data_IF_385458772756
#
_entry.id   IF_385458772756
#
_cell.length_a   1.000
_cell.length_b   1.000
_cell.length_c   1.000
_cell.angle_alpha   90.00
_cell.angle_beta   90.00
_cell.angle_gamma   90.00
#
_symmetry.space_group_name_H-M   'P 1'
#
loop_
_entity.id
_entity.type
_entity.pdbx_description
1 polymer ?
#
# COMPACT_ATOMS: atom_id res chain seq x y z
N UNK A 1 -2.53 20.38 -14.93
CA UNK A 1 -3.50 18.87 -14.07
C UNK A 1 -2.45 17.98 -13.47
N UNK A 2 -2.97 17.95 -12.11
CA UNK A 2 -2.20 17.30 -11.06
C UNK A 2 -3.00 15.91 -11.34
N UNK A 3 -2.36 14.63 -11.79
CA UNK A 3 -3.15 12.96 -11.69
C UNK A 3 -3.12 12.42 -10.35
N UNK A 4 -4.26 11.83 -10.32
CA UNK A 4 -4.29 11.55 -8.95
C UNK A 4 -4.24 9.91 -9.46
N UNK A 5 -3.49 9.30 -8.93
CA UNK A 5 -3.29 7.88 -9.25
C UNK A 5 -3.10 6.44 -7.98
N UNK A 6 -4.21 6.00 -7.69
CA UNK A 6 -4.34 4.80 -7.04
C UNK A 6 -3.99 3.69 -7.56
N UNK A 7 -3.13 2.67 -7.25
CA UNK A 7 -3.64 1.21 -7.84
C UNK A 7 -4.48 0.43 -7.12
N UNK A 8 -4.97 -0.47 -7.20
CA UNK A 8 -5.41 -1.36 -6.34
C UNK A 8 -5.22 -3.32 -7.61
N UNK A 9 -5.12 -4.16 -6.43
CA UNK A 9 -5.50 -5.21 -6.82
C UNK A 9 -6.94 -5.63 -6.38
N UNK A 10 -7.97 -6.37 -7.24
CA UNK A 10 -8.98 -6.66 -7.32
C UNK A 10 -9.32 -8.04 -7.44
N UNK A 11 -9.62 -9.09 -6.48
CA UNK A 11 -10.74 -10.84 -6.94
C UNK A 11 -11.62 -10.56 -6.30
N UNK A 12 -12.51 -11.00 -7.38
CA UNK A 12 -13.97 -11.87 -6.70
C UNK A 12 -13.31 -13.48 -5.89
N UNK A 13 -14.00 -13.02 -4.63
CA UNK A 13 -13.97 -14.12 -3.96
C UNK A 13 -15.20 -15.14 -4.37
N UNK A 14 -15.30 -16.85 -4.38
CA UNK A 14 -16.14 -17.33 -4.67
C UNK A 14 -17.24 -17.08 -3.78
N UNK A 15 -18.41 -16.70 -4.18
CA UNK A 15 -19.21 -15.70 -3.72
C UNK A 15 -19.82 -17.16 -3.06
N UNK A 16 -20.52 -17.68 -1.94
CA UNK A 16 -21.63 -18.47 -1.41
C UNK A 16 -22.82 -17.61 -1.79
N UNK A 17 -23.39 -18.41 -2.69
CA UNK A 17 -24.99 -17.14 -2.90
C UNK A 17 -26.17 -16.72 -2.14
N UNK A 18 -26.50 -15.53 -1.42
CA UNK A 18 -27.25 -14.95 -0.97
C UNK A 18 -27.79 -13.73 -1.20
N UNK A 19 -29.12 -13.05 -0.83
CA UNK A 19 -30.23 -12.46 -1.26
C UNK A 19 -29.34 -10.77 -0.33
N UNK A 20 -29.42 -9.87 -1.21
CA UNK A 20 -29.03 -8.47 -0.14
C UNK A 20 -31.03 -8.01 0.20
N UNK A 21 -31.03 -7.79 1.10
CA UNK A 21 -32.06 -7.08 1.46
C UNK A 21 -31.89 -5.50 1.55
N UNK A 22 -32.34 -4.61 1.03
CA UNK A 22 -33.07 -3.45 0.78
C UNK A 22 -33.19 -2.58 1.86
N UNK A 23 -32.20 -1.46 2.44
CA UNK A 23 -32.72 -0.64 3.00
C UNK A 23 -31.57 0.39 3.13
N UNK A 24 -31.97 1.93 3.06
CA UNK A 24 -31.49 2.70 3.80
C UNK A 24 -30.94 3.94 2.88
N UNK A 25 -31.59 4.72 2.82
CA UNK A 25 -30.68 6.21 1.60
C UNK A 25 -29.82 6.83 2.12
N UNK A 26 -28.54 7.34 0.95
CA UNK A 26 -27.47 7.67 1.78
C UNK A 26 -27.16 8.50 0.23
N UNK A 27 -26.88 9.08 0.49
CA UNK A 27 -26.45 9.93 -0.75
C UNK A 27 -25.90 9.40 -2.27
N UNK A 28 -26.31 10.36 -3.66
CA UNK A 28 -26.30 9.62 -4.27
C UNK A 28 -25.10 8.52 -4.83
N UNK A 29 -25.08 7.64 -4.26
CA UNK A 29 -24.16 6.83 -4.92
C UNK A 29 -23.25 6.89 -6.54
N UNK A 30 -22.27 6.64 -7.24
CA UNK A 30 -21.73 6.91 -8.26
C UNK A 30 -22.45 5.28 -8.86
N UNK A 31 -22.73 5.52 -9.71
CA UNK A 31 -23.32 4.47 -11.06
C UNK A 31 -21.99 4.07 -12.17
N UNK A 32 -21.14 3.36 -11.27
CA UNK A 32 -19.80 3.47 -12.28
C UNK A 32 -19.82 2.47 -13.81
N UNK A 33 -21.32 1.56 -13.90
CA UNK A 33 -21.71 0.71 -15.01
C UNK A 33 -21.66 1.71 -16.21
N UNK A 34 -21.32 2.71 -16.25
CA UNK A 34 -21.79 4.19 -17.70
C UNK A 34 -20.37 5.08 -17.84
N UNK A 35 -19.51 5.00 -16.76
CA UNK A 35 -18.50 5.93 -16.12
C UNK A 35 -16.67 5.43 -16.32
N UNK A 36 -16.69 4.50 -16.82
CA UNK A 36 -14.85 3.86 -17.27
C UNK A 36 -14.51 5.05 -18.40
N UNK A 37 -13.72 5.73 -17.94
CA UNK A 37 -12.92 6.28 -18.60
C UNK A 37 -12.26 5.43 -20.15
N UNK A 38 -12.14 6.01 -21.17
CA UNK A 38 -11.36 5.53 -21.74
C UNK A 38 -10.14 5.00 -21.50
N UNK A 39 -9.94 3.62 -21.97
CA UNK A 39 -9.11 3.10 -21.14
C UNK A 39 -7.48 3.62 -21.97
N UNK A 40 -6.63 4.22 -21.05
CA UNK A 40 -5.20 4.45 -21.59
C UNK A 40 -4.71 3.19 -22.24
N UNK A 41 -3.91 3.44 -22.87
CA UNK A 41 -3.53 2.37 -23.90
C UNK A 41 -3.37 1.27 -22.84
N UNK A 42 -3.69 -0.11 -23.04
CA UNK A 42 -3.10 -1.36 -22.37
C UNK A 42 -1.65 -1.35 -22.48
N UNK A 43 -0.70 -2.15 -21.74
CA UNK A 43 0.57 -1.46 -21.63
C UNK A 43 1.11 -2.14 -23.05
N UNK A 44 1.51 -0.96 -23.62
CA UNK A 44 1.66 -0.97 -25.35
C UNK A 44 3.20 -1.47 -25.82
N UNK A 45 3.63 -2.84 -25.59
CA UNK A 45 4.35 -3.41 -25.77
C UNK A 45 4.68 -4.42 -24.32
N UNK A 46 4.06 -4.70 -23.75
CA UNK A 46 3.94 -5.69 -22.71
C UNK A 46 3.98 -7.70 -23.72
N UNK A 47 4.69 -8.36 -23.56
CA UNK A 47 4.25 -10.14 -24.30
C UNK A 47 2.96 -10.13 -23.51
N UNK A 48 2.63 -10.79 -25.07
CA UNK A 48 1.24 -11.33 -24.96
C UNK A 48 0.72 -11.82 -23.34
N UNK A 49 1.39 -12.97 -23.32
CA UNK A 49 1.49 -14.23 -21.79
C UNK A 49 1.37 -13.00 -20.41
N UNK A 50 1.69 -11.73 -20.36
CA UNK A 50 1.81 -10.63 -19.09
C UNK A 50 0.32 -10.36 -19.16
N UNK A 51 0.18 -9.94 -20.59
CA UNK A 51 -1.41 -9.13 -21.21
C UNK A 51 -2.61 -10.10 -20.70
N UNK A 52 -2.38 -11.01 -20.82
CA UNK A 52 -3.57 -12.36 -20.52
C UNK A 52 -3.32 -12.65 -19.03
N UNK A 53 -2.68 -12.38 -18.27
CA UNK A 53 -2.72 -12.04 -16.45
C UNK A 53 -3.40 -10.89 -16.16
N UNK A 54 -3.11 -9.86 -16.43
CA UNK A 54 -4.01 -8.78 -15.81
C UNK A 54 -4.47 -8.14 -16.69
N UNK A 55 -5.83 -7.62 -15.99
CA UNK A 55 -7.13 -6.71 -16.56
C UNK A 55 -6.81 -5.37 -15.88
N UNK A 56 -7.02 -4.24 -15.95
CA UNK A 56 -6.72 -2.82 -16.25
C UNK A 56 -8.26 -2.11 -16.31
N UNK A 57 -8.20 -1.61 -15.20
CA UNK A 57 -9.91 -0.64 -15.11
C UNK A 57 -9.61 0.75 -15.14
N UNK A 58 -10.46 1.57 -15.20
CA UNK A 58 -9.72 3.35 -14.91
C UNK A 58 -11.29 3.69 -14.23
N UNK A 59 -11.28 4.60 -13.24
CA UNK A 59 -12.04 4.73 -12.36
C UNK A 59 -11.81 6.67 -12.11
N UNK A 60 -12.62 7.46 -12.61
CA UNK A 60 -12.07 8.99 -12.49
C UNK A 60 -12.43 9.28 -10.26
N UNK A 61 -11.56 10.28 -10.04
CA UNK A 61 -11.20 10.16 -8.67
C UNK A 61 -12.48 10.49 -8.11
N UNK A 62 -13.11 10.04 -7.25
CA UNK A 62 -14.31 10.09 -6.33
C UNK A 62 -14.32 10.34 -4.94
N UNK A 63 -15.04 11.39 -4.46
CA UNK A 63 -15.55 12.14 -2.70
C UNK A 63 -16.77 11.84 -2.91
N UNK A 64 -17.40 11.87 -2.09
CA UNK A 64 -18.69 12.36 -1.35
C UNK A 64 -18.43 13.71 -1.37
N UNK A 65 -20.08 13.60 -1.79
CA UNK A 65 -20.42 15.76 -2.37
C UNK A 65 -19.98 16.46 -0.74
N UNK A 66 -20.55 15.86 0.03
CA UNK A 66 -19.91 16.58 1.43
C UNK A 66 -18.59 16.80 2.22
N UNK A 67 -18.25 15.83 1.45
CA UNK A 67 -16.73 15.65 1.76
C UNK A 67 -15.63 16.11 0.99
N UNK A 68 -15.81 17.04 -0.23
CA UNK A 68 -14.91 17.49 -0.81
C UNK A 68 -13.57 18.09 -0.20
N UNK A 69 -13.39 18.58 1.14
CA UNK A 69 -12.58 19.29 1.91
C UNK A 69 -11.41 18.42 2.33
N UNK A 70 -11.94 16.61 2.65
CA UNK A 70 -10.47 15.80 2.02
C UNK A 70 -9.73 15.90 1.35
N UNK A 71 -10.30 16.05 0.48
CA UNK A 71 -9.45 16.09 -1.08
C UNK A 71 -8.07 16.63 -1.20
N UNK A 72 -8.10 17.29 -0.43
CA UNK A 72 -6.64 18.27 -0.21
C UNK A 72 -5.99 18.38 1.29
N UNK A 73 -6.16 17.56 1.81
CA UNK A 73 -6.23 16.92 3.25
C UNK A 73 -4.72 16.34 2.77
N UNK A 74 -3.31 16.80 3.51
CA UNK A 74 -2.05 16.70 3.72
C UNK A 74 -1.30 16.51 1.92
N UNK A 75 -1.73 14.79 0.48
CA UNK A 75 -1.94 15.24 -0.50
C UNK A 75 -2.92 14.79 -1.44
N UNK A 76 -2.77 15.64 -1.98
CA UNK A 76 -4.17 15.51 -3.01
C UNK A 76 -4.82 14.34 -3.35
N UNK A 77 -5.75 13.99 -2.97
CA UNK A 77 -6.05 12.53 -3.09
C UNK A 77 -5.42 11.25 -2.48
N UNK A 78 -5.16 12.21 -1.09
CA UNK A 78 -4.50 10.93 -0.87
C UNK A 78 -5.71 9.98 0.25
N UNK A 79 -6.51 10.75 0.58
CA UNK A 79 -7.50 10.46 1.66
C UNK A 79 -9.07 9.16 0.63
N UNK A 80 -8.29 9.74 -1.00
CA UNK A 80 -9.62 9.24 -1.57
C UNK A 80 -9.57 7.46 -0.99
N UNK A 81 -8.80 7.00 -0.79
CA UNK A 81 -8.39 5.24 -0.24
C UNK A 81 -9.57 5.07 0.53
N UNK A 82 -9.76 5.87 1.67
CA UNK A 82 -10.86 5.84 2.61
C UNK A 82 -12.23 5.22 2.03
N UNK A 83 -12.45 6.26 0.98
CA UNK A 83 -13.87 5.87 0.17
C UNK A 83 -14.19 4.96 -0.78
N UNK A 84 -12.99 3.65 -0.67
CA UNK A 84 -12.94 2.37 -1.75
C UNK A 84 -14.32 1.47 -1.69
N UNK A 85 -14.37 1.40 -0.52
CA UNK A 85 -15.86 0.48 0.16
C UNK A 85 -17.16 0.95 -1.14
N UNK A 86 -17.69 1.98 -0.71
CA UNK A 86 -18.36 2.49 -1.54
C UNK A 86 -18.24 3.38 -3.03
N UNK A 87 -17.13 2.99 -3.58
CA UNK A 87 -16.49 3.37 -4.99
C UNK A 87 -16.40 1.68 -5.77
N UNK A 88 -16.35 1.64 -4.44
CA UNK A 88 -16.81 -0.35 -5.55
C UNK A 88 -17.14 -1.39 -4.69
N UNK A 89 -18.87 -1.29 -4.60
CA UNK A 89 -19.88 -1.74 -3.97
C UNK A 89 -20.15 -2.94 -4.14
N UNK A 90 -19.75 -3.62 -5.67
CA UNK A 90 -19.60 -5.26 -6.27
C UNK A 90 -18.36 -5.80 -5.71
N UNK A 91 -17.33 -5.46 -5.06
CA UNK A 91 -16.09 -5.79 -5.04
C UNK A 91 -15.73 -6.32 -3.94
N UNK A 92 -15.86 -7.56 -3.40
CA UNK A 92 -15.53 -8.06 -2.14
C UNK A 92 -14.59 -8.09 -1.17
N UNK A 93 -13.43 -7.74 -1.85
CA UNK A 93 -11.87 -7.72 -1.00
C UNK A 93 -10.93 -6.50 -2.09
N UNK A 94 -10.10 -5.91 -1.44
CA UNK A 94 -9.37 -5.61 -2.54
C UNK A 94 -7.46 -5.28 -1.29
N UNK A 95 -6.79 -4.54 -2.39
CA UNK A 95 -5.34 -4.54 -1.67
C UNK A 95 -5.22 -3.04 -2.31
N UNK A 96 -5.36 -2.05 -1.71
CA UNK A 96 -4.67 -0.75 -1.97
C UNK A 96 -2.94 -0.58 -1.79
N UNK A 97 -2.55 -0.13 -3.06
CA UNK A 97 -0.81 0.32 -2.80
C UNK A 97 -0.67 1.57 -3.75
N UNK A 98 0.09 2.17 -2.62
CA UNK A 98 0.28 3.59 -3.48
C UNK A 98 1.53 3.39 -4.50
N UNK A 99 1.74 4.15 -5.47
CA UNK A 99 2.25 3.93 -6.99
C UNK A 99 3.75 4.38 -6.82
N UNK A 100 4.40 4.34 -5.72
CA UNK A 100 5.98 4.31 -5.64
C UNK A 100 6.23 2.81 -5.10
N UNK A 101 5.71 2.22 -5.15
CA UNK A 101 6.21 0.37 -4.63
C UNK A 101 6.68 -0.45 -5.67
N UNK A 102 7.46 -0.93 -4.73
CA UNK A 102 7.98 -2.34 -5.56
C UNK A 102 7.83 -3.64 -5.03
N UNK A 103 7.40 -4.77 -6.15
CA UNK A 103 7.53 -5.87 -5.83
C UNK A 103 8.58 -6.44 -5.72
N UNK A 104 9.19 -7.35 -4.55
CA UNK A 104 10.19 -7.81 -4.65
C UNK A 104 9.86 -9.47 -4.05
N UNK A 105 8.92 -9.64 -4.23
CA UNK A 105 7.94 -10.81 -3.49
C UNK A 105 6.68 -10.83 -4.78
N UNK A 106 6.09 -11.99 -5.29
CA UNK A 106 4.82 -11.62 -5.90
C UNK A 106 3.89 -11.50 -5.02
N UNK A 107 3.14 -10.71 -6.04
CA UNK A 107 1.81 -10.01 -5.34
C UNK A 107 0.54 -11.10 -4.88
N UNK A 108 0.65 -11.76 -5.33
CA UNK A 108 -0.37 -13.44 -5.07
C UNK A 108 0.35 -13.67 -3.33
N UNK A 109 1.71 -13.64 -3.11
CA UNK A 109 1.67 -13.73 -1.66
C UNK A 109 1.59 -12.72 -0.73
N UNK A 110 0.98 -11.30 -1.27
CA UNK A 110 0.37 -10.37 -0.27
C UNK A 110 -1.05 -10.77 -0.50
N UNK A 111 -1.86 -11.17 -1.64
CA UNK A 111 -2.84 -11.75 -1.28
C UNK A 111 -3.10 -12.73 -0.68
N UNK A 112 -2.09 -13.91 -0.06
CA UNK A 112 -2.90 -15.00 0.47
C UNK A 112 -2.68 -14.22 2.01
N UNK A 113 -2.43 -13.24 2.73
CA UNK A 113 -2.34 -12.43 4.15
C UNK A 113 -3.74 -12.60 3.89
N UNK A 114 -5.05 -12.37 2.78
CA UNK A 114 -5.90 -12.54 3.77
C UNK A 114 -6.85 -13.76 4.22
N UNK A 115 -6.16 -14.84 3.86
CA UNK A 115 -6.03 -16.14 4.62
C UNK A 115 -5.96 -16.09 6.18
N UNK A 116 -5.16 -15.20 6.47
CA UNK A 116 -4.87 -15.08 7.93
C UNK A 116 -5.57 -14.21 8.62
N UNK A 117 -6.57 -13.46 7.74
CA UNK A 117 -8.05 -12.57 8.88
C UNK A 117 -8.63 -13.65 9.10
N UNK A 118 -8.57 -13.18 10.99
CA UNK A 118 -9.81 -14.26 11.33
C UNK A 118 -11.22 -13.59 11.00
N UNK A 119 -12.29 -13.74 11.14
CA UNK A 119 -13.94 -13.53 11.86
C UNK A 119 -14.19 -11.91 11.53
N UNK A 120 -13.29 -11.29 12.42
CA UNK A 120 -13.89 -9.69 12.42
C UNK A 120 -12.84 -8.76 11.78
N UNK A 121 -11.54 -9.21 11.52
CA UNK A 121 -11.08 -8.33 10.63
C UNK A 121 -11.04 -8.01 9.17
N UNK A 122 -11.12 -6.48 8.86
CA UNK A 122 -11.78 -6.22 7.88
C UNK A 122 -10.40 -5.40 6.96
N UNK A 123 -9.06 -5.39 7.73
CA UNK A 123 -7.66 -4.62 6.74
C UNK A 123 -7.16 -5.44 7.34
N UNK A 124 -5.43 -4.87 6.53
CA UNK A 124 -4.31 -5.43 7.41
C UNK A 124 -3.54 -4.06 6.41
N UNK A 125 -2.55 -3.78 7.31
CA UNK A 125 -1.69 -2.94 7.09
C UNK A 125 0.03 -3.03 7.81
N UNK A 126 1.07 -2.73 7.33
CA UNK A 126 2.65 -2.98 8.30
C UNK A 126 2.90 -1.62 8.86
N UNK A 127 3.81 -2.30 10.00
CA UNK A 127 3.95 -1.32 10.90
C UNK A 127 4.80 0.04 10.36
N UNK A 128 4.05 1.16 11.43
CA UNK A 128 5.08 2.42 10.43
C UNK A 128 6.48 2.63 10.84
N UNK A 129 6.81 2.00 12.07
CA UNK A 129 8.22 2.46 12.62
C UNK A 129 9.25 3.35 12.53
N UNK A 130 8.53 4.57 12.94
CA UNK A 130 9.21 5.89 12.50
C UNK A 130 8.36 7.28 12.97
N UNK A 131 7.40 7.20 12.72
CA UNK A 131 6.86 8.46 13.32
C UNK A 131 5.67 7.97 14.58
N UNK A 132 4.69 7.23 14.62
CA UNK A 132 3.98 7.33 15.80
C UNK A 132 4.14 7.25 17.40
N UNK A 133 5.21 6.16 17.25
CA UNK A 133 5.95 6.06 18.48
C UNK A 133 7.51 7.50 18.80
N UNK A 134 7.03 8.42 18.20
CA UNK A 134 7.92 9.34 18.45
C UNK A 134 7.31 10.64 18.80
N UNK A 135 8.10 11.72 19.48
CA UNK A 135 7.47 12.74 19.95
C UNK A 135 6.58 13.88 18.88
N UNK A 136 6.73 13.42 17.62
CA UNK A 136 6.10 14.35 16.35
C UNK A 136 4.80 13.95 16.52
N UNK A 137 4.38 12.65 16.62
CA UNK A 137 3.08 11.99 16.61
C UNK A 137 2.50 12.88 17.76
N UNK A 138 0.96 13.27 17.31
CA UNK A 138 0.06 14.37 18.53
C UNK A 138 -1.18 13.27 18.12
N UNK A 139 -1.78 12.66 17.73
CA UNK A 139 -3.04 11.36 17.65
C UNK A 139 -3.10 10.58 18.24
N UNK A 140 -3.69 9.70 18.95
CA UNK A 140 -4.13 8.15 19.17
C UNK A 140 -3.77 7.47 17.92
N UNK A 141 -3.12 6.19 17.92
CA UNK A 141 -2.59 5.07 17.16
C UNK A 141 -2.40 4.10 17.43
N UNK A 142 -2.53 3.16 16.33
CA UNK A 142 -2.46 1.67 16.28
C UNK A 142 -1.34 0.73 16.94
N UNK A 143 -0.87 -0.19 18.23
CA UNK A 143 0.15 -0.44 18.29
C UNK A 143 0.90 0.45 19.36
N UNK A 144 2.18 0.18 19.26
CA UNK A 144 3.47 0.49 19.69
C UNK A 144 3.79 1.61 18.50
N UNK A 145 3.89 1.69 16.81
CA UNK A 145 4.64 2.29 16.21
C UNK A 145 3.90 2.92 15.08
N UNK A 146 2.48 2.39 15.80
CA UNK A 146 1.69 2.93 14.37
C UNK A 146 1.42 2.01 12.94
N UNK A 147 0.84 2.60 11.84
CA UNK A 147 0.87 2.21 10.45
C UNK A 147 0.89 2.56 9.80
N UNK A 148 1.56 2.64 8.53
CA UNK A 148 1.57 3.19 6.91
C UNK A 148 0.58 2.43 6.46
N UNK A 149 0.48 3.64 5.39
CA UNK A 149 -0.89 3.59 4.84
C UNK A 149 -0.66 2.68 3.14
N UNK A 150 0.69 2.86 3.13
CA UNK A 150 1.12 2.52 1.28
C UNK A 150 0.87 1.36 1.31
N UNK A 151 0.13 0.25 1.58
CA UNK A 151 -0.06 -0.95 1.51
C UNK A 151 -1.02 -1.03 2.60
N UNK A 152 -2.12 -1.58 1.70
CA UNK A 152 -4.02 -2.00 2.70
C UNK A 152 -4.60 -3.19 2.36
N UNK A 153 -4.63 -4.20 3.14
CA UNK A 153 -5.77 -4.43 3.11
C UNK A 153 -7.03 -4.36 2.72
N UNK A 154 -8.10 -4.56 2.28
CA UNK A 154 -9.24 -4.55 2.70
C UNK A 154 -10.72 -5.65 2.43
N UNK A 155 -11.44 -5.82 3.20
CA UNK A 155 -12.15 -6.56 3.23
C UNK A 155 -13.55 -5.93 2.99
N UNK A 156 -13.94 -5.38 1.65
CA UNK A 156 -14.97 -4.63 1.66
C UNK A 156 -16.02 -4.81 1.87
N UNK A 157 -16.16 -6.26 1.97
CA UNK A 157 -17.50 -6.50 2.39
C UNK A 157 -17.62 -6.50 4.21
N UNK A 158 -16.61 -7.02 4.89
CA UNK A 158 -17.26 -6.80 6.09
C UNK A 158 -17.01 -5.44 6.77
N UNK A 159 -15.92 -4.17 5.99
CA UNK A 159 -16.02 -2.57 6.04
C UNK A 159 -17.64 -1.95 6.14
N UNK A 160 -18.69 -2.69 5.28
CA UNK A 160 -20.07 -2.35 5.47
C UNK A 160 -20.56 -2.31 6.78
N UNK A 161 -19.95 -3.49 7.89
CA UNK A 161 -20.93 -3.30 9.00
C UNK A 161 -19.71 -3.34 9.95
N UNK A 162 -18.46 -2.24 9.63
CA UNK A 162 -17.49 -2.07 10.71
C UNK A 162 -18.21 -0.67 11.67
N UNK A 163 -17.90 -1.31 13.29
CA UNK A 163 -18.44 -0.28 14.05
C UNK A 163 -18.25 0.93 13.88
N UNK A 164 -19.57 2.12 14.38
CA UNK A 164 -19.74 2.87 14.19
C UNK A 164 -20.59 3.25 13.23
N UNK A 165 -21.09 2.53 12.29
CA UNK A 165 -22.01 2.89 11.66
C UNK A 165 -21.50 2.56 9.80
N UNK A 166 -20.87 1.86 10.06
CA UNK A 166 -19.76 1.50 8.71
C UNK A 166 -18.96 2.41 8.77
N UNK A 167 -17.57 1.34 7.21
CA UNK A 167 -16.45 2.60 7.28
C UNK A 167 -16.45 3.62 7.10
N UNK A 168 -16.93 3.81 5.83
CA UNK A 168 -17.13 5.50 5.60
C UNK A 168 -17.74 6.57 6.84
N UNK A 169 -18.75 5.76 7.48
CA UNK A 169 -19.11 7.14 8.86
C UNK A 169 -18.24 6.89 9.86
N UNK A 170 -17.81 5.51 10.30
CA UNK A 170 -16.26 5.84 10.72
C UNK A 170 -15.20 6.64 10.96
N UNK A 171 -14.39 6.69 9.86
CA UNK A 171 -13.78 7.04 8.91
C UNK A 171 -14.11 8.89 9.09
N UNK A 172 -15.17 9.23 8.54
CA UNK A 172 -15.80 10.74 8.98
C UNK A 172 -16.04 11.18 10.10
N UNK A 173 -16.70 10.07 11.35
CA UNK A 173 -16.29 10.81 12.54
C UNK A 173 -14.90 10.75 13.11
N UNK A 174 -14.31 10.33 12.43
CA UNK A 174 -12.13 10.27 13.09
C UNK A 174 -12.17 12.00 12.33
N UNK A 175 -12.42 11.65 11.00
CA UNK A 175 -11.95 13.15 10.27
C UNK A 175 -12.65 14.11 11.02
N UNK A 176 -13.68 14.34 11.36
CA UNK A 176 -14.72 15.68 11.67
C UNK A 176 -14.01 16.19 13.53
N UNK A 177 -13.36 14.96 14.34
CA UNK A 177 -13.19 14.99 15.37
C UNK A 177 -11.44 15.72 15.21
N UNK A 178 -10.87 15.24 14.29
CA UNK A 178 -9.52 15.07 14.35
C UNK A 178 -8.80 16.40 13.37
N UNK A 179 -9.76 16.67 12.81
CA UNK A 179 -9.48 16.91 11.36
C UNK A 179 -8.24 18.52 11.35
N UNK A 180 -8.33 19.21 12.43
CA UNK A 180 -7.56 20.56 13.35
C UNK A 180 -5.96 19.89 13.76
N UNK A 181 -5.89 18.56 13.63
CA UNK A 181 -4.96 17.51 14.88
C UNK A 181 -4.37 17.03 13.62
N UNK A 182 -4.51 16.16 12.69
CA UNK A 182 -3.94 15.37 11.73
C UNK A 182 -3.47 16.26 10.72
N UNK A 183 -1.87 15.63 10.64
CA UNK A 183 -1.15 15.66 9.61
C UNK A 183 -0.97 15.04 8.51
N UNK A 184 -0.87 13.71 8.46
CA UNK A 184 -0.96 12.80 7.46
C UNK A 184 -2.36 12.40 6.67
N UNK A 185 -3.08 12.83 7.07
CA UNK A 185 -4.61 12.76 6.88
C UNK A 185 -5.03 11.86 6.92
N UNK A 186 -4.97 10.48 5.36
CA UNK A 186 -5.40 9.30 5.63
C UNK A 186 -5.09 8.37 6.56
N UNK A 187 -3.79 8.38 6.68
CA UNK A 187 -3.05 7.46 7.42
C UNK A 187 -2.74 7.92 9.25
N UNK A 188 -2.93 9.45 9.41
CA UNK A 188 -3.53 8.95 10.53
C UNK A 188 -5.17 8.61 11.36
N UNK A 189 -6.09 9.09 10.31
CA UNK A 189 -7.26 8.42 10.43
C UNK A 189 -7.55 6.79 10.60
N UNK A 190 -6.40 6.49 9.85
CA UNK A 190 -6.69 4.80 10.23
C UNK A 190 -6.44 4.59 11.37
N UNK A 191 -4.80 5.49 11.50
CA UNK A 191 -3.99 5.15 13.20
C UNK A 191 -5.14 5.48 14.22
N UNK A 192 -5.83 6.31 14.06
CA UNK A 192 -6.97 6.87 15.08
C UNK A 192 -8.17 5.63 14.98
N UNK A 193 -8.90 5.55 14.14
CA UNK A 193 -9.38 4.20 13.73
C UNK A 193 -9.33 2.63 14.40
N UNK A 194 -7.87 2.63 13.93
CA UNK A 194 -7.62 1.29 14.85
C UNK A 194 -6.90 1.27 16.00
N UNK A 195 -6.56 2.45 16.46
CA UNK A 195 -5.91 2.57 18.38
C UNK A 195 -7.43 2.17 18.63
N UNK A 196 -8.62 2.79 18.19
CA UNK A 196 -10.11 2.01 18.67
C UNK A 196 -10.73 1.31 18.71
N UNK A 197 -10.34 0.62 17.40
CA UNK A 197 -10.99 -0.83 17.11
C UNK A 197 -9.66 -1.80 16.83
N UNK A 198 -8.45 -2.30 17.71
CA UNK A 198 -7.35 -2.59 17.21
C UNK A 198 -7.82 -4.38 16.81
N UNK A 199 -8.88 -4.98 17.01
CA UNK A 199 -8.75 -6.51 16.55
C UNK A 199 -9.57 -6.44 14.91
N UNK A 200 -9.88 -5.15 14.96
CA UNK A 200 -10.18 -5.58 13.24
C UNK A 200 -9.33 -4.99 12.35
N UNK A 201 -8.33 -5.30 12.87
CA UNK A 201 -6.77 -5.13 12.12
C UNK A 201 -6.17 -6.44 11.78
N UNK A 202 -5.53 -6.67 11.08
CA UNK A 202 -3.94 -7.71 10.96
C UNK A 202 -3.14 -7.01 11.00
N UNK A 203 -2.02 -6.88 12.17
CA UNK A 203 -1.41 -6.30 11.26
C UNK A 203 -0.21 -6.84 10.48
N UNK A 204 0.20 -7.12 9.14
CA UNK A 204 1.43 -6.92 8.35
C UNK A 204 2.53 -7.54 9.00
N UNK A 205 3.83 -8.36 8.51
CA UNK A 205 4.65 -8.26 8.53
C UNK A 205 5.65 -7.27 8.06
N UNK A 206 6.33 -6.18 8.82
CA UNK A 206 7.12 -5.51 8.45
C UNK A 206 7.99 -5.16 7.04
N UNK A 207 8.25 -6.12 6.26
CA UNK A 207 8.81 -6.69 4.73
C UNK A 207 7.92 -6.31 3.75
N UNK A 208 6.64 -5.78 4.08
CA UNK A 208 5.52 -5.72 2.97
C UNK A 208 5.31 -4.51 2.79
N UNK A 209 6.24 -3.27 3.54
CA UNK A 209 5.65 -1.95 3.40
C UNK A 209 7.49 -1.39 3.97
N UNK A 210 8.37 -1.82 3.17
CA UNK A 210 9.47 -1.21 4.07
C UNK A 210 10.22 -0.27 3.30
N UNK A 211 10.55 0.63 3.79
CA UNK A 211 11.23 2.28 3.96
C UNK A 211 12.35 2.17 3.85
N UNK A 212 12.99 3.50 3.65
CA UNK A 212 14.46 4.01 4.28
C UNK A 212 14.23 4.35 5.88
N UNK A 213 13.39 4.43 6.16
CA UNK A 213 13.40 5.03 7.54
C UNK A 213 13.70 3.32 8.47
N UNK A 214 13.44 2.19 7.88
CA UNK A 214 13.33 0.83 8.82
C UNK A 214 15.25 0.15 8.51
N UNK A 215 16.07 1.19 7.48
CA UNK A 215 17.54 1.04 7.48
C UNK A 215 18.30 2.09 8.15
N UNK A 216 17.63 3.17 8.13
CA UNK A 216 18.18 4.57 8.71
C UNK A 216 18.98 4.46 9.88
N UNK A 217 19.04 3.93 10.40
CA UNK A 217 19.55 3.99 11.86
C UNK A 217 19.29 2.30 12.48
N UNK A 218 20.27 1.29 12.00
CA UNK A 218 19.84 0.27 12.01
C UNK A 218 18.47 -0.80 11.30
N UNK A 219 18.66 -2.02 11.83
CA UNK A 219 17.39 -2.68 11.09
C UNK A 219 15.85 -2.34 12.26
N UNK A 220 15.35 -1.75 11.50
CA UNK A 220 13.85 -1.87 12.24
C UNK A 220 13.10 -2.51 12.31
N UNK A 221 12.99 -3.52 10.92
CA UNK A 221 12.07 -4.47 10.74
C UNK A 221 13.06 -6.20 10.92
N UNK A 222 13.12 -6.83 11.46
CA UNK A 222 13.80 -8.05 12.12
C UNK A 222 13.56 -9.22 10.54
N UNK A 223 11.95 -8.93 10.26
CA UNK A 223 11.39 -9.22 9.70
C UNK A 223 11.89 -9.65 8.10
N UNK A 224 12.08 -8.51 7.61
CA UNK A 224 13.19 -8.61 6.39
C UNK A 224 14.31 -8.90 6.38
N UNK A 225 15.09 -9.03 7.34
CA UNK A 225 16.72 -9.33 8.04
C UNK A 225 16.23 -11.31 8.03
N UNK A 226 15.16 -11.58 7.84
CA UNK A 226 14.89 -13.25 7.70
C UNK A 226 14.45 -13.83 6.06
N UNK A 227 13.31 -12.60 6.03
CA UNK A 227 12.69 -13.41 4.44
C UNK A 227 12.95 -12.56 3.15
N UNK A 228 13.51 -11.34 3.72
CA UNK A 228 13.81 -10.60 2.93
C UNK A 228 12.79 -9.51 2.93
N UNK A 229 12.71 -8.32 2.17
CA UNK A 229 12.15 -7.31 1.84
C UNK A 229 10.93 -7.79 0.35
N UNK A 230 9.83 -8.02 0.90
CA UNK A 230 8.82 -8.43 -0.08
C UNK A 230 8.36 -6.99 -0.80
N UNK A 231 8.11 -5.85 -0.47
CA UNK A 231 7.62 -4.61 -0.96
C UNK A 231 8.21 -3.59 -0.65
N UNK A 232 9.11 -3.03 -1.48
CA UNK A 232 10.12 -1.55 -1.25
C UNK A 232 9.34 -0.35 -1.57
N UNK A 233 9.67 0.60 -0.64
CA UNK A 233 8.59 1.59 -0.63
C UNK A 233 9.38 2.78 -0.83
N UNK A 234 8.98 4.08 -2.42
CA UNK A 234 9.38 4.96 -2.31
C UNK A 234 9.48 6.09 -1.51
N UNK A 235 8.75 5.88 -0.49
CA UNK A 235 8.49 7.34 0.23
C UNK A 235 9.33 8.00 0.10
N UNK A 236 8.71 9.55 0.40
CA UNK A 236 9.79 10.53 0.58
C UNK A 236 10.79 11.06 -0.45
N UNK A 237 10.39 10.49 -1.69
CA UNK A 237 11.49 10.32 -2.98
C UNK A 237 12.72 9.43 -2.69
N UNK A 238 12.34 8.53 -1.63
CA UNK A 238 13.17 8.14 -2.05
C UNK A 238 14.09 7.12 -3.05
N UNK A 239 13.44 6.97 -4.28
CA UNK A 239 13.71 6.25 -5.46
C UNK A 239 14.76 7.36 -6.23
N UNK A 240 14.25 9.04 -6.01
CA UNK A 240 14.85 9.32 -7.12
C UNK A 240 15.80 10.73 -6.66
N UNK A 241 15.56 11.11 -5.50
CA UNK A 241 16.67 12.42 -4.77
C UNK A 241 17.59 11.81 -4.91
N UNK A 242 18.73 11.17 -4.86
CA UNK A 242 20.17 10.37 -4.92
C UNK A 242 20.71 10.15 -3.37
N UNK A 243 19.63 10.62 -2.42
CA UNK A 243 20.13 10.44 -1.02
C UNK A 243 19.85 9.33 0.01
N UNK A 244 19.44 8.26 -0.74
CA UNK A 244 19.17 7.06 -0.01
C UNK A 244 18.81 6.01 -1.92
N UNK A 245 20.78 5.66 -1.77
CA UNK A 245 20.85 5.45 -2.87
C UNK A 245 20.83 3.97 -3.35
N UNK A 246 21.05 3.00 -2.02
CA UNK A 246 20.68 1.43 -2.00
C UNK A 246 19.16 1.30 -2.67
N UNK A 247 18.22 1.78 -2.39
CA UNK A 247 16.76 1.86 -2.74
C UNK A 247 16.49 2.63 -3.47
N UNK A 248 16.85 3.27 -3.72
CA UNK A 248 16.75 4.01 -5.66
C UNK A 248 17.73 3.34 -6.93
N UNK A 249 18.88 2.41 -6.01
CA UNK A 249 19.28 1.35 -7.38
C UNK A 249 18.35 0.39 -7.41
N UNK A 250 17.92 0.11 -6.36
CA UNK A 250 16.42 -1.18 -6.71
C UNK A 250 15.52 -0.55 -7.84
N UNK A 251 15.21 0.83 -7.35
CA UNK A 251 14.00 1.23 -8.39
C UNK A 251 14.53 1.36 -10.10
N UNK A 252 15.95 1.87 -10.34
CA UNK A 252 16.87 1.83 -11.52
C UNK A 252 16.83 0.78 -12.01
N UNK A 253 17.45 -0.03 -11.82
CA UNK A 253 17.63 -2.00 -12.32
C UNK A 253 16.34 -2.29 -12.30
N UNK A 254 14.93 -2.27 -11.91
CA UNK A 254 13.66 -2.84 -12.04
C UNK A 254 13.19 -1.71 -13.18
N UNK A 255 13.52 -0.40 -13.33
CA UNK A 255 13.03 0.59 -14.42
C UNK A 255 13.72 0.30 -15.74
N UNK A 256 14.85 -0.61 -15.71
CA UNK A 256 16.13 -0.95 -16.75
C UNK A 256 15.78 -2.22 -17.17
N UNK A 257 15.04 -3.32 -16.22
CA UNK A 257 14.43 -4.71 -16.63
C UNK A 257 13.73 -4.64 -17.34
N UNK A 258 14.02 -5.34 -19.05
CA UNK A 258 12.97 -5.17 -19.51
C UNK A 258 12.08 -6.45 -19.09
N UNK A 259 10.54 -6.48 -19.27
CA UNK A 259 9.54 -7.43 -18.81
C UNK A 259 9.58 -8.79 -19.96
N UNK A 260 9.72 -9.94 -19.08
CA UNK A 260 10.07 -10.78 -20.12
C UNK A 260 11.24 -11.53 -19.96
N UNK A 261 12.06 -10.99 -19.31
CA UNK A 261 13.68 -11.52 -19.32
C UNK A 261 13.47 -12.08 -17.67
N UNK A 262 14.56 -13.06 -17.91
CA UNK A 262 15.24 -14.08 -16.78
C UNK A 262 15.25 -12.76 -15.60
N UNK A 263 14.92 -13.07 -14.66
CA UNK A 263 14.83 -12.57 -13.20
C UNK A 263 15.99 -12.86 -13.15
N UNK A 264 16.96 -14.03 -12.99
CA UNK A 264 18.77 -13.91 -13.18
C UNK A 264 19.10 -12.51 -13.39
N UNK A 265 18.63 -12.12 -14.46
CA UNK A 265 19.65 -10.97 -14.87
C UNK A 265 19.14 -9.60 -14.10
N UNK A 266 18.18 -9.41 -13.67
CA UNK A 266 17.78 -8.46 -12.32
C UNK A 266 18.34 -8.78 -11.34
N UNK A 267 18.79 -9.84 -11.02
CA UNK A 267 18.99 -10.44 -9.71
C UNK A 267 20.69 -10.07 -9.77
N UNK A 268 21.49 -10.42 -10.59
CA UNK A 268 22.84 -10.25 -10.99
C UNK A 268 23.22 -8.77 -11.03
N UNK A 269 22.56 -7.89 -11.48
CA UNK A 269 22.83 -6.31 -12.12
C UNK A 269 22.11 -5.94 -10.04
N UNK A 270 20.89 -6.02 -9.77
CA UNK A 270 20.93 -5.61 -8.31
C UNK A 270 22.46 -6.04 -7.67
N UNK A 271 22.40 -7.08 -6.87
CA UNK A 271 23.80 -7.67 -7.08
C UNK A 271 25.13 -6.53 -6.75
N UNK A 272 24.87 -6.89 -7.91
CA UNK A 272 26.41 -5.72 -8.71
C UNK A 272 26.58 -4.25 -8.20
N UNK A 273 24.92 -3.73 -8.41
CA UNK A 273 25.04 -1.65 -8.65
C UNK A 273 25.16 -2.07 -7.09
N UNK A 274 24.46 -2.61 -6.28
CA UNK A 274 24.27 -2.51 -4.98
C UNK A 274 25.48 -2.35 -3.94
N UNK A 275 26.55 -3.53 -4.50
CA UNK A 275 27.73 -3.44 -3.81
C UNK A 275 28.43 -2.13 -4.53
N UNK A 276 28.46 -2.06 -5.62
CA UNK A 276 28.76 -0.61 -6.04
C UNK A 276 28.54 0.71 -5.50
N UNK A 277 27.22 0.34 -4.87
CA UNK A 277 27.03 1.80 -4.13
C UNK A 277 27.32 1.77 -2.77
N UNK A 278 27.74 0.55 -2.06
CA UNK A 278 28.51 0.52 -0.89
C UNK A 278 29.78 1.00 -1.26
N UNK A 279 30.62 0.30 -1.96
CA UNK A 279 32.15 0.11 -2.47
C UNK A 279 32.48 1.72 -2.76
N UNK A 280 32.04 2.21 -3.17
CA UNK A 280 31.63 3.69 -3.63
C UNK A 280 31.73 4.82 -2.89
N UNK A 281 31.25 4.62 -1.64
CA UNK A 281 30.54 5.15 -0.58
C UNK A 281 29.35 6.33 -1.17
N UNK A 282 27.99 6.07 -2.28
CA UNK A 282 27.43 6.78 -2.77
C UNK A 282 26.29 7.10 -1.21
N UNK A 283 25.40 8.30 -1.71
CA UNK A 283 24.71 8.34 -0.32
C UNK A 283 23.47 7.57 -0.49
N UNK A 284 23.95 6.89 1.35
CA UNK A 284 22.15 6.29 1.79
C UNK A 284 23.01 5.76 3.25
N UNK A 285 22.33 6.16 4.07
CA UNK A 285 21.78 6.12 5.39
C UNK A 285 22.15 4.39 5.76
N UNK A 286 20.77 3.63 4.35
CA UNK A 286 20.72 2.33 4.83
C UNK A 286 22.27 1.25 4.57
N UNK A 287 23.08 2.06 3.57
CA UNK A 287 24.45 1.33 3.95
C UNK A 287 25.35 1.01 5.33
N UNK A 288 24.79 1.78 6.47
CA UNK A 288 24.83 1.11 7.48
C UNK A 288 24.01 0.25 8.31
N UNK A 289 23.17 -0.05 7.64
CA UNK A 289 22.44 -1.37 8.31
C UNK A 289 23.09 -2.71 7.47
N UNK A 290 23.34 -3.81 8.47
CA UNK A 290 23.77 -4.79 8.60
C UNK A 290 22.81 -5.84 7.55
N UNK A 291 23.61 -6.56 6.43
CA UNK A 291 23.30 -7.23 5.34
C UNK A 291 21.81 -6.46 4.48
N UNK A 292 21.88 -5.47 4.45
CA UNK A 292 21.34 -4.55 3.62
C UNK A 292 20.78 -4.97 2.22
N UNK A 293 21.69 -5.30 1.86
CA UNK A 293 22.42 -5.70 0.19
C UNK A 293 21.35 -7.10 0.05
N UNK A 294 21.74 -7.80 0.83
CA UNK A 294 20.83 -9.48 1.35
C UNK A 294 19.48 -9.11 1.71
N UNK A 295 19.35 -8.31 2.51
CA UNK A 295 17.81 -7.47 2.68
C UNK A 295 16.72 -7.58 1.31
N UNK A 296 17.74 -6.56 0.47
CA UNK A 296 17.11 -6.26 -0.76
C UNK A 296 17.04 -7.39 -1.63
N UNK A 297 17.71 -7.91 -1.87
CA UNK A 297 17.85 -9.10 -3.12
C UNK A 297 17.58 -10.33 -2.59
N UNK A 298 17.18 -11.00 -1.53
CA UNK A 298 16.62 -12.07 -0.59
C UNK A 298 15.51 -12.81 -1.06
N UNK A 299 14.45 -11.99 -1.44
CA UNK A 299 12.86 -12.70 -1.85
C UNK A 299 13.06 -12.59 -3.10
N UNK A 300 13.69 -11.88 -4.32
CA UNK A 300 14.12 -12.34 -5.52
C UNK A 300 14.51 -13.69 -5.69
N UNK A 301 15.61 -13.91 -4.76
CA UNK A 301 16.22 -15.07 -4.84
C UNK A 301 15.21 -16.53 -4.50
N UNK A 302 14.49 -16.10 -3.40
CA UNK A 302 13.80 -17.19 -3.37
C UNK A 302 12.79 -17.49 -4.17
N UNK A 303 12.64 -16.95 -5.24
CA UNK A 303 11.55 -17.23 -5.88
C UNK A 303 12.07 -17.87 -7.40
N UNK A 304 13.52 -17.21 -7.64
CA UNK A 304 14.35 -18.13 -8.79
C UNK A 304 15.04 -19.48 -9.08
N UNK A 305 15.24 -19.61 -7.55
CA UNK A 305 16.09 -21.15 -6.97
C UNK A 305 15.33 -21.99 -6.47
#
# INVERSE_FOLDING_TARGET
MKWCSSSFFAKEMPSGRRRHPLQGSCARRPSWSSLLLPSPPQPLGWPVEYQRRVSFEWYPVWYPEDREDMRSMFRTCATERLFLPDMFPSVDAAIYVDTDLIFLSPPEDLWAEFQKFDEVQVAAMAPCLYHYGSFRNKVPFYGDTGLNAGVMHMNLTRMKDFPGGGWIAANMKVFDIFKKRIKLADQDILNILFYKYPEYLFELGCEWNYRMYQCSDGNKCPGAARSGISILHGNAMSFVKGNEMKLQTVFEVWEQHELGKPLTILLSELERKLKFVSSQHLPSKCVRTHNIDDMLTRAIKKHIL
#
